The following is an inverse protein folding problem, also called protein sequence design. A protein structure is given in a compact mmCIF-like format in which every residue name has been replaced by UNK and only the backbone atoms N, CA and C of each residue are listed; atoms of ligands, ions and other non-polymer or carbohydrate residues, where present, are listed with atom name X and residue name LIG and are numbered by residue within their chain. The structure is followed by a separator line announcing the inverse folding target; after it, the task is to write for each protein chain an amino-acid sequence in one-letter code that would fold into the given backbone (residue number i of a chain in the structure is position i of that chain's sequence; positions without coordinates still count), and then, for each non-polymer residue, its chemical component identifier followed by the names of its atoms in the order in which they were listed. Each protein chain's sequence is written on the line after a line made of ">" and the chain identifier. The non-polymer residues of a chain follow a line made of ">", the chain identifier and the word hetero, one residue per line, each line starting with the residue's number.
data_IF_085221082977
#
_entry.id   IF_085221082977
#
_cell.length_a   1.000
_cell.length_b   1.000
_cell.length_c   1.000
_cell.angle_alpha   90.00
_cell.angle_beta   90.00
_cell.angle_gamma   90.00
#
_symmetry.space_group_name_H-M   'P 1'
#
loop_
_entity.id
_entity.type
_entity.pdbx_description
1 polymer ?
#
# COMPACT_ATOMS: atom_id res chain seq x y z
N UNK A 1 37.88 -1.25 -9.45
CA UNK A 1 36.86 -0.90 -10.64
C UNK A 1 35.86 -2.09 -10.36
N UNK A 2 34.84 -1.73 -9.37
CA UNK A 2 33.38 -2.83 -9.38
C UNK A 2 32.36 -2.16 -10.72
N UNK A 3 32.58 -3.15 -11.77
CA UNK A 3 31.79 -3.71 -12.91
C UNK A 3 30.40 -2.91 -12.67
N UNK A 4 29.76 -1.51 -13.02
CA UNK A 4 28.44 -1.46 -13.15
C UNK A 4 27.52 -2.22 -13.52
N UNK A 5 26.82 -2.98 -12.61
CA UNK A 5 25.72 -3.42 -13.01
C UNK A 5 24.77 -2.55 -13.61
N UNK A 6 24.69 -2.67 -14.78
CA UNK A 6 23.70 -1.96 -15.49
C UNK A 6 22.12 -1.71 -14.57
N UNK A 7 21.16 -0.89 -14.06
CA UNK A 7 20.10 -0.46 -13.47
C UNK A 7 19.14 -1.24 -14.14
N UNK A 8 18.83 -2.44 -13.52
CA UNK A 8 18.00 -3.07 -13.87
C UNK A 8 16.82 -2.54 -13.96
N UNK A 9 15.29 -2.30 -14.58
CA UNK A 9 14.55 -1.96 -14.49
C UNK A 9 13.28 -2.83 -14.32
N UNK A 10 12.43 -3.29 -13.39
CA UNK A 10 11.33 -4.14 -13.43
C UNK A 10 10.08 -3.33 -14.48
N UNK A 11 9.30 -3.84 -14.88
CA UNK A 11 8.41 -3.85 -15.51
C UNK A 11 7.12 -4.45 -15.02
N UNK A 12 5.86 -4.12 -15.02
CA UNK A 12 4.46 -4.67 -14.45
C UNK A 12 3.51 -4.18 -14.66
N UNK A 13 2.71 -5.40 -15.89
CA UNK A 13 1.17 -5.01 -16.06
C UNK A 13 0.71 -5.30 -15.50
N UNK A 14 -0.26 -4.51 -15.52
CA UNK A 14 -1.69 -5.08 -14.20
C UNK A 14 -3.14 -4.76 -14.82
N UNK A 15 -4.01 -4.95 -14.09
CA UNK A 15 -5.77 -4.27 -14.41
C UNK A 15 -5.71 -3.04 -12.99
N UNK A 16 -6.63 -2.31 -13.39
CA UNK A 16 -6.86 -1.35 -12.56
C UNK A 16 -7.12 -1.89 -10.55
N UNK A 17 -8.15 -3.18 -10.97
CA UNK A 17 -8.52 -3.74 -9.75
C UNK A 17 -6.68 -4.33 -8.72
N UNK A 18 -6.25 -5.22 -9.88
CA UNK A 18 -4.76 -5.50 -9.36
C UNK A 18 -4.01 -3.97 -8.83
N UNK A 19 -4.19 -3.38 -9.18
CA UNK A 19 -2.95 -1.95 -9.16
C UNK A 19 -3.60 -1.16 -7.66
N UNK A 20 -5.50 -1.52 -7.61
CA UNK A 20 -5.56 -1.26 -6.24
C UNK A 20 -5.43 -1.94 -5.30
N UNK A 21 -5.22 -3.85 -5.09
CA UNK A 21 -4.59 -4.59 -4.38
C UNK A 21 -3.09 -4.10 -4.17
N UNK A 22 -2.36 -3.91 -4.91
CA UNK A 22 -1.08 -3.87 -4.77
C UNK A 22 -1.04 -2.38 -3.69
N UNK A 23 -1.58 -1.43 -4.06
CA UNK A 23 -1.58 -0.17 -3.10
C UNK A 23 -1.81 -0.74 -1.82
N UNK A 24 -2.89 -1.58 -1.61
CA UNK A 24 -3.12 -1.91 -0.14
C UNK A 24 -2.43 -2.62 0.41
N UNK A 25 -1.30 -3.58 -0.14
CA UNK A 25 -0.50 -3.99 0.18
C UNK A 25 0.81 -3.28 0.61
N UNK A 26 1.25 -2.29 -0.41
CA UNK A 26 2.47 -1.06 -0.24
C UNK A 26 2.03 -0.14 1.27
N UNK A 27 0.63 0.32 1.34
CA UNK A 27 0.17 0.89 2.05
C UNK A 27 0.39 -0.08 3.48
N UNK A 28 -0.22 -1.47 3.44
CA UNK A 28 0.16 -2.39 5.02
C UNK A 28 1.60 -2.50 5.29
N UNK A 29 2.66 -3.04 4.53
CA UNK A 29 3.89 -2.49 4.72
C UNK A 29 4.81 -1.35 5.18
N UNK A 30 4.44 -0.26 4.29
CA UNK A 30 4.68 0.91 5.19
C UNK A 30 4.34 1.52 6.42
N UNK A 31 2.71 1.41 6.95
CA UNK A 31 2.53 1.71 7.61
C UNK A 31 3.08 0.77 9.19
N UNK A 32 3.14 -0.57 9.00
CA UNK A 32 4.11 -1.81 9.84
C UNK A 32 5.72 -0.93 10.12
N UNK A 33 5.57 -1.00 9.22
CA UNK A 33 7.49 -1.25 9.00
C UNK A 33 7.65 0.64 9.61
N UNK A 34 6.83 1.14 9.61
CA UNK A 34 6.56 3.12 10.75
C UNK A 34 5.66 2.67 11.92
N UNK A 35 5.59 1.12 12.34
CA UNK A 35 4.84 0.87 14.08
C UNK A 35 3.59 1.43 13.94
N UNK A 36 2.65 1.55 12.69
CA UNK A 36 1.41 1.66 12.66
C UNK A 36 0.67 0.43 13.12
N UNK A 37 0.96 -0.48 13.89
CA UNK A 37 0.08 -1.94 13.79
C UNK A 37 -1.23 -2.20 13.66
N UNK A 38 -1.52 -0.93 14.27
CA UNK A 38 -3.12 -0.46 14.20
C UNK A 38 -4.10 -0.64 13.36
N UNK A 39 -3.19 -0.47 11.50
CA UNK A 39 -3.48 -0.46 10.71
C UNK A 39 -4.08 -1.70 10.06
N UNK A 40 -3.52 -2.78 11.05
CA UNK A 40 -4.07 -4.43 10.57
C UNK A 40 -5.19 -4.54 11.30
N UNK A 41 -5.63 -3.84 12.19
CA UNK A 41 -6.93 -3.66 12.30
C UNK A 41 -8.10 -3.04 12.53
N UNK A 42 -7.67 -2.09 11.37
CA UNK A 42 -7.91 -1.06 10.44
C UNK A 42 -8.37 -1.97 9.15
N UNK A 43 -8.00 -3.14 8.46
CA UNK A 43 -7.93 -3.77 7.36
C UNK A 43 -8.83 -4.99 7.59
N UNK A 44 -8.86 -5.28 8.84
CA UNK A 44 -9.57 -6.20 9.65
C UNK A 44 -11.09 -6.19 9.26
N UNK A 45 -11.46 -4.44 10.14
CA UNK A 45 -12.92 -3.64 9.88
C UNK A 45 -13.67 -3.42 8.81
N UNK A 46 -12.48 -3.23 7.94
CA UNK A 46 -12.35 -2.57 6.25
C UNK A 46 -13.36 -4.57 5.89
N UNK A 47 -13.20 -5.44 6.46
CA UNK A 47 -13.10 -6.65 5.69
C UNK A 47 -11.98 -7.27 4.86
N UNK A 48 -11.22 -6.87 4.54
CA UNK A 48 -9.91 -7.48 4.08
C UNK A 48 -9.35 -8.11 4.58
N UNK A 49 -9.32 -8.52 5.78
CA UNK A 49 -9.02 -10.02 6.45
C UNK A 49 -10.45 -10.42 6.96
N UNK A 50 -10.47 -11.96 7.34
CA UNK A 50 -11.61 -12.62 7.73
C UNK A 50 -11.29 -13.71 8.40
N UNK A 51 -12.05 -13.99 9.40
CA UNK A 51 -12.23 -15.30 10.16
C UNK A 51 -12.44 -16.55 9.25
N UNK A 52 -11.42 -17.15 10.23
CA UNK A 52 -11.03 -18.50 9.32
C UNK A 52 -12.30 -19.21 9.28
N UNK A 53 -12.87 -19.83 7.91
CA UNK A 53 -14.06 -19.82 8.17
C UNK A 53 -13.80 -21.79 7.19
N UNK A 54 -14.70 -22.86 8.08
CA UNK A 54 -14.96 -23.85 7.07
C UNK A 54 -14.72 -23.55 5.31
N UNK A 55 -14.07 -24.46 4.44
CA UNK A 55 -14.17 -24.26 3.15
C UNK A 55 -15.23 -24.12 2.33
N UNK A 56 -16.02 -24.95 3.07
CA UNK A 56 -17.85 -24.82 2.14
C UNK A 56 -18.67 -23.94 3.00
N UNK A 57 -18.03 -23.03 3.66
CA UNK A 57 -18.36 -21.42 4.23
C UNK A 57 -18.51 -20.57 3.51
N UNK A 58 -19.22 -19.57 3.60
CA UNK A 58 -19.46 -17.75 2.75
C UNK A 58 -17.88 -17.79 3.77
N UNK A 59 -17.12 -16.69 3.23
CA UNK A 59 -16.32 -15.70 4.11
C UNK A 59 -17.18 -14.80 4.65
N UNK A 60 -16.37 -15.17 6.19
CA UNK A 60 -16.76 -14.33 7.32
C UNK A 60 -15.84 -13.38 7.92
N UNK A 61 -17.09 -11.99 7.87
CA UNK A 61 -16.14 -10.85 8.41
C UNK A 61 -15.80 -10.94 9.76
N UNK A 62 -14.78 -10.20 10.10
CA UNK A 62 -14.18 -10.22 11.44
C UNK A 62 -15.10 -9.18 12.40
N UNK A 63 -15.89 -10.15 13.63
CA UNK A 63 -16.87 -9.61 14.25
C UNK A 63 -15.91 -8.60 14.88
N UNK A 64 -17.04 -7.42 15.42
CA UNK A 64 -16.50 -6.36 16.95
C UNK A 64 -15.88 -6.70 17.42
N UNK A 65 -16.09 -7.94 18.19
CA UNK A 65 -14.98 -8.46 19.45
C UNK A 65 -13.82 -8.81 18.92
N UNK A 66 -13.56 -9.65 17.82
CA UNK A 66 -12.69 -10.19 17.26
C UNK A 66 -11.44 -8.86 16.65
N UNK A 67 -12.20 -7.40 16.58
CA UNK A 67 -11.23 -6.59 15.98
C UNK A 67 -10.88 -6.04 17.17
N UNK A 68 -12.22 -5.74 18.15
CA UNK A 68 -11.20 -5.24 19.64
C UNK A 68 -9.94 -5.68 20.18
N UNK A 69 -10.39 -7.28 20.37
CA UNK A 69 -8.97 -8.28 20.69
C UNK A 69 -8.02 -8.10 20.13
N UNK A 70 -7.81 -8.01 18.14
CA UNK A 70 -6.64 -7.62 17.40
C UNK A 70 -6.09 -6.29 17.75
N UNK A 71 -6.89 -5.25 18.15
CA UNK A 71 -6.28 -3.95 18.69
C UNK A 71 -5.31 -4.34 19.79
N UNK A 72 -6.12 -5.19 20.42
CA UNK A 72 -5.29 -5.05 21.83
C UNK A 72 -4.12 -6.03 21.51
N UNK A 73 -3.88 -7.33 21.09
CA UNK A 73 -2.82 -7.79 20.22
C UNK A 73 -1.82 -7.33 19.77
N UNK A 74 -2.21 -6.08 19.15
CA UNK A 74 -1.51 -5.50 17.83
C UNK A 74 -0.77 -4.21 18.68
N UNK A 75 -1.35 -3.92 19.88
CA UNK A 75 -1.00 -2.91 20.77
C UNK A 75 -0.07 -3.43 21.90
N UNK A 76 0.16 -4.76 21.91
CA UNK A 76 1.20 -5.40 22.82
C UNK A 76 2.48 -5.78 22.12
N UNK A 77 2.41 -6.52 20.83
CA UNK A 77 3.11 -6.88 19.80
C UNK A 77 4.15 -5.32 19.44
N UNK A 78 2.91 -4.63 19.00
CA UNK A 78 3.80 -2.69 19.42
C UNK A 78 4.77 -2.31 20.30
N UNK A 79 4.46 -2.71 21.48
CA UNK A 79 5.17 -2.32 22.60
C UNK A 79 6.78 -3.20 22.85
N UNK A 80 5.98 -4.96 22.31
CA UNK A 80 7.28 -5.80 22.03
C UNK A 80 8.67 -5.39 21.73
N UNK A 81 8.27 -4.18 20.18
CA UNK A 81 9.22 -3.75 19.57
C UNK A 81 10.13 -2.51 20.30
N UNK A 82 9.27 -1.86 21.26
CA UNK A 82 9.78 -0.30 21.65
C UNK A 82 9.27 0.17 21.40
N UNK A 83 8.15 0.31 21.08
CA UNK A 83 7.34 1.35 19.91
C UNK A 83 6.06 1.84 21.38
N UNK A 84 5.85 3.05 21.45
CA UNK A 84 4.91 3.67 22.07
C UNK A 84 3.66 3.06 21.87
N UNK A 85 2.28 3.01 22.78
CA UNK A 85 1.24 2.46 22.09
C UNK A 85 0.26 3.66 21.16
N UNK A 86 0.45 4.94 21.32
CA UNK A 86 0.09 5.58 20.25
C UNK A 86 1.13 6.58 19.08
N UNK A 87 2.11 5.99 19.59
CA UNK A 87 3.26 6.32 18.29
C UNK A 87 3.95 5.81 17.39
N UNK A 88 4.60 6.51 16.55
CA UNK A 88 4.82 5.79 15.21
C UNK A 88 6.07 6.59 14.69
N UNK A 89 6.74 6.12 14.47
CA UNK A 89 8.27 7.08 13.35
C UNK A 89 6.69 7.80 12.10
N UNK A 90 7.97 9.05 11.74
CA UNK A 90 8.07 9.17 10.67
C UNK A 90 8.16 8.74 9.28
N UNK A 91 7.52 8.68 8.33
CA UNK A 91 8.58 7.72 7.35
C UNK A 91 9.88 8.10 6.81
N UNK A 92 10.64 9.59 6.96
CA UNK A 92 11.61 9.82 6.95
C UNK A 92 12.91 9.66 8.44
N UNK A 93 12.20 8.37 9.49
CA UNK A 93 12.94 8.56 10.75
C UNK A 93 13.96 7.51 10.26
N UNK A 94 15.22 7.60 10.76
CA UNK A 94 16.40 6.92 10.90
C UNK A 94 16.02 5.10 10.84
N UNK A 95 15.51 5.08 12.22
CA UNK A 95 15.01 3.45 12.18
C UNK A 95 13.56 2.93 11.21
N UNK A 96 13.50 3.86 10.62
CA UNK A 96 12.60 2.97 9.54
C UNK A 96 13.33 2.33 8.41
N UNK A 97 13.54 0.94 8.33
CA UNK A 97 13.76 0.20 7.30
C UNK A 97 13.36 0.70 5.63
N UNK A 98 14.55 0.23 4.90
CA UNK A 98 14.32 0.90 3.45
C UNK A 98 13.14 0.21 2.77
N UNK A 99 12.78 -1.05 3.15
CA UNK A 99 11.27 -1.49 2.50
C UNK A 99 10.47 -1.03 2.64
N UNK A 100 10.19 -0.22 3.93
CA UNK A 100 8.89 1.07 4.02
C UNK A 100 9.01 1.69 3.68
N UNK A 101 10.02 2.63 3.31
CA UNK A 101 10.37 3.55 2.57
C UNK A 101 10.17 3.45 0.99
N UNK A 102 10.73 2.23 0.51
CA UNK A 102 10.66 1.87 -0.60
C UNK A 102 9.00 1.49 -0.60
N UNK A 103 8.30 1.35 -0.22
CA UNK A 103 6.74 0.71 -0.04
C UNK A 103 5.94 2.27 -0.24
N UNK A 104 6.43 3.09 1.00
CA UNK A 104 5.54 4.35 0.54
C UNK A 104 5.78 5.47 -0.50
N UNK A 105 7.39 5.15 -1.48
CA UNK A 105 7.52 5.62 -2.41
C UNK A 105 6.91 5.10 -4.02
N UNK A 106 7.14 3.87 -3.57
CA UNK A 106 6.07 3.19 -4.91
C UNK A 106 3.99 3.47 -4.87
N UNK A 107 3.97 3.45 -3.47
CA UNK A 107 2.66 3.83 -3.27
C UNK A 107 2.03 5.30 -3.59
N UNK A 108 3.08 6.12 -3.43
CA UNK A 108 2.77 7.37 -3.48
C UNK A 108 3.06 7.71 -5.69
N UNK A 109 3.78 6.85 -5.96
CA UNK A 109 3.92 7.13 -7.81
C UNK A 109 2.11 6.08 -8.13
N UNK A 110 2.12 5.35 -7.70
CA UNK A 110 0.71 4.21 -8.11
C UNK A 110 -0.68 5.17 -7.58
N UNK A 111 -0.84 5.47 -6.55
CA UNK A 111 -1.53 6.47 -5.94
C UNK A 111 -2.21 7.31 -6.89
N UNK A 112 -0.94 8.20 -7.60
CA UNK A 112 -0.97 9.51 -8.04
C UNK A 112 -0.98 9.23 -9.76
N UNK A 113 -0.98 7.82 -10.18
CA UNK A 113 -1.43 7.43 -11.62
C UNK A 113 -2.87 6.88 -11.70
N UNK A 114 -3.14 6.77 -10.45
CA UNK A 114 -4.67 5.91 -10.61
C UNK A 114 -5.86 7.57 -10.49
N UNK A 115 -5.19 8.22 -9.85
CA UNK A 115 -6.09 9.33 -9.48
C UNK A 115 -6.03 10.20 -11.15
N UNK A 116 -4.80 10.68 -11.72
CA UNK A 116 -5.07 10.90 -12.70
C UNK A 116 -5.58 10.33 -13.77
N UNK A 117 -5.60 8.75 -13.75
CA UNK A 117 -6.39 7.94 -14.86
C UNK A 117 -7.73 8.40 -14.68
N UNK A 118 -8.36 8.44 -13.05
CA UNK A 118 -10.11 8.56 -13.21
C UNK A 118 -10.06 10.13 -13.53
N UNK A 119 -9.95 10.94 -13.38
CA UNK A 119 -9.77 12.39 -13.43
C UNK A 119 -9.92 12.61 -15.33
N UNK A 120 -9.58 12.01 -16.09
CA UNK A 120 -9.28 11.86 -17.66
C UNK A 120 -11.22 11.31 -17.38
N UNK A 121 -11.99 10.36 -16.34
CA UNK A 121 -13.04 9.97 -16.91
C UNK A 121 -14.28 10.98 -15.67
N UNK A 122 -14.13 12.13 -14.39
CA UNK A 122 -14.93 13.25 -14.41
C UNK A 122 -14.39 13.95 -14.31
N UNK A 123 -14.53 15.82 -14.21
CA UNK A 123 -13.86 16.48 -13.86
C UNK A 123 -13.48 16.99 -12.52
N UNK A 124 -12.66 17.93 -12.37
CA UNK A 124 -11.89 17.92 -11.34
C UNK A 124 -12.21 18.81 -10.19
N UNK A 125 -13.05 18.48 -9.41
CA UNK A 125 -13.88 19.50 -8.03
C UNK A 125 -12.97 18.84 -6.50
N UNK A 126 -12.24 17.79 -6.76
CA UNK A 126 -11.27 17.19 -5.41
C UNK A 126 -10.04 17.05 -6.03
N UNK A 127 -9.17 17.62 -6.12
CA UNK A 127 -7.41 17.59 -6.28
C UNK A 127 -7.47 17.23 -4.67
N UNK A 128 -7.15 15.52 -4.63
CA UNK A 128 -6.63 15.18 -3.44
C UNK A 128 -5.45 15.14 -2.93
N UNK A 129 -4.82 15.16 -1.54
CA UNK A 129 -3.53 14.38 -1.79
C UNK A 129 -2.82 13.13 -2.65
N UNK A 130 -3.43 12.52 -3.15
CA UNK A 130 -3.15 11.79 -4.08
C UNK A 130 -2.69 12.08 -5.50
N UNK A 131 -2.89 13.39 -5.98
CA UNK A 131 -2.41 14.41 -6.65
C UNK A 131 -0.99 14.29 -6.95
N UNK A 132 -0.66 14.74 -5.78
CA UNK A 132 0.67 14.84 -5.74
C UNK A 132 1.70 13.98 -5.85
N UNK A 133 1.67 13.02 -5.67
CA UNK A 133 2.48 11.69 -6.55
C UNK A 133 3.79 11.79 -5.04
N UNK A 134 4.73 11.43 -5.77
CA UNK A 134 6.08 11.40 -4.68
C UNK A 134 6.74 12.62 -4.86
N UNK A 135 6.64 13.57 -3.43
CA UNK A 135 7.08 14.38 -3.05
C UNK A 135 8.46 14.91 -2.87
N UNK A 136 9.27 14.10 -1.82
CA UNK A 136 10.00 14.15 -1.15
C UNK A 136 10.80 12.50 -1.45
N UNK A 137 12.00 11.94 -1.97
CA UNK A 137 12.54 11.11 -1.88
C UNK A 137 13.00 10.50 -0.20
N UNK A 138 12.88 9.45 0.00
CA UNK A 138 13.18 8.47 1.13
C UNK A 138 14.27 7.65 1.18
N UNK A 139 14.64 7.74 -0.33
CA UNK A 139 15.80 6.42 -0.70
C UNK A 139 16.67 6.78 -1.80
N UNK A 140 17.65 6.21 -1.40
CA UNK A 140 18.87 6.21 -2.12
C UNK A 140 18.49 5.76 -3.86
N UNK A 141 17.40 4.65 -3.57
CA UNK A 141 17.27 4.22 -5.17
C UNK A 141 16.55 5.24 -6.23
N UNK A 142 17.05 4.90 -7.31
CA UNK A 142 16.03 5.64 -8.62
C UNK A 142 14.69 5.71 -7.99
N UNK A 143 13.89 6.68 -8.83
CA UNK A 143 12.60 7.38 -7.93
C UNK A 143 11.58 6.26 -9.09
N UNK A 144 10.75 5.96 -8.84
CA UNK A 144 9.84 4.64 -9.12
C UNK A 144 8.85 5.57 -9.93
N UNK A 145 8.36 4.89 -10.56
CA UNK A 145 7.16 5.44 -11.85
C UNK A 145 6.24 4.72 -12.21
N UNK A 146 4.99 4.98 -12.18
CA UNK A 146 3.75 4.05 -12.83
C UNK A 146 2.68 5.49 -13.72
N UNK A 147 2.19 4.30 -14.51
CA UNK A 147 1.50 4.84 -15.87
C UNK A 147 0.58 3.77 -16.04
N UNK A 148 -1.13 4.64 -16.20
CA UNK A 148 -2.08 3.94 -16.60
C UNK A 148 -2.21 3.96 -18.11
N UNK A 149 -2.40 3.25 -18.55
CA UNK A 149 -2.05 2.91 -20.45
C UNK A 149 -3.96 2.03 -20.67
N UNK A 150 -4.40 2.52 -21.63
CA UNK A 150 -5.52 2.22 -22.28
C UNK A 150 -5.29 1.17 -23.00
N UNK A 151 -5.66 -0.38 -22.70
CA UNK A 151 -5.57 -0.98 -23.60
C UNK A 151 -6.14 -0.91 -24.86
N UNK A 152 -5.05 -1.03 -25.77
CA UNK A 152 -5.60 -1.28 -27.27
C UNK A 152 -6.81 -2.63 -27.42
N UNK A 153 -7.97 -2.06 -27.51
CA UNK A 153 -8.74 -3.09 -27.72
C UNK A 153 -8.47 -4.31 -28.17
N UNK A 154 -8.64 -5.60 -27.83
CA UNK A 154 -8.01 -6.88 -28.46
C UNK A 154 -8.76 -6.68 -29.76
N UNK A 155 -7.80 -7.57 -31.07
CA UNK A 155 -8.75 -7.43 -32.22
C UNK A 155 -9.91 -8.21 -32.14
N UNK A 156 -10.89 -7.64 -32.70
CA UNK A 156 -12.81 -8.42 -32.78
C UNK A 156 -12.24 -9.42 -33.10
N UNK A 157 -13.06 -10.18 -32.22
CA UNK A 157 -13.70 -11.76 -32.79
C UNK A 157 -14.92 -11.29 -33.18
N UNK A 158 -14.77 -10.75 -34.85
CA UNK A 158 -15.80 -11.22 -35.70
C UNK A 158 -15.87 -12.75 -36.15
#
# INVERSE_FOLDING_TARGET
>A
MTDGAADRQVVMTMSERQAQSMGLALELLMRVGIGQFEYIGEIARMGVLSESAPADRPRKEASLETCQQLDAVLTLAKGTLGHPPHGSFGIHHAHVGVDAKNAYELLCVLRQALAIAREQEAPAAARGVAHRGLTARVTGERAPKARVESGAGGPGMS
#
